data_IF_671204313779
#
_entry.id   IF_671204313779
#
_cell.length_a   1.000
_cell.length_b   1.000
_cell.length_c   1.000
_cell.angle_alpha   90.00
_cell.angle_beta   90.00
_cell.angle_gamma   90.00
#
_symmetry.space_group_name_H-M   'P 1'
#
loop_
_entity.id
_entity.type
_entity.pdbx_description
1 polymer ?
#
# COMPACT_ATOMS: atom_id res chain seq x y z
N UNK A 1 -14.77 -7.21 2.43
CA UNK A 1 -14.72 -5.77 1.89
C UNK A 1 -13.30 -5.20 2.62
N UNK A 2 -12.84 -4.04 1.96
CA UNK A 2 -11.33 -3.20 2.52
C UNK A 2 -12.18 -2.38 2.69
N UNK A 3 -11.91 -1.88 4.78
CA UNK A 3 -12.60 -0.77 5.21
C UNK A 3 -11.19 0.26 5.16
N UNK A 4 -10.06 0.46 5.38
CA UNK A 4 -8.91 0.54 6.16
C UNK A 4 -7.80 0.10 5.47
N UNK A 5 -6.64 1.02 5.04
CA UNK A 5 -5.69 0.83 4.68
C UNK A 5 -4.59 1.41 6.03
N UNK A 6 -3.71 0.18 6.00
CA UNK A 6 -2.55 1.22 7.49
C UNK A 6 -1.40 0.88 6.95
N UNK A 7 -0.90 1.35 6.92
CA UNK A 7 1.03 1.71 6.14
C UNK A 7 1.45 1.95 7.40
N UNK A 8 3.10 1.28 7.68
CA UNK A 8 3.83 2.25 8.59
C UNK A 8 5.12 1.66 7.78
N UNK A 9 5.96 2.12 7.84
CA UNK A 9 8.04 2.50 7.42
C UNK A 9 7.50 1.42 6.12
N UNK A 10 6.82 1.87 5.13
CA UNK A 10 6.96 0.86 3.66
C UNK A 10 7.25 2.07 2.57
N UNK A 11 8.77 1.92 2.44
CA UNK A 11 9.05 2.73 1.32
C UNK A 11 9.19 4.48 1.86
N UNK A 12 9.06 4.65 1.23
CA UNK A 12 8.37 6.78 1.52
C UNK A 12 7.55 6.86 2.44
N UNK A 13 6.58 5.92 2.79
CA UNK A 13 5.44 6.36 3.93
C UNK A 13 6.28 6.08 5.22
N UNK A 14 6.21 6.71 5.86
CA UNK A 14 6.65 6.83 7.29
C UNK A 14 5.55 6.13 8.13
N UNK A 15 4.14 6.55 7.78
CA UNK A 15 2.78 6.06 8.56
C UNK A 15 1.61 6.82 7.73
N UNK A 16 0.71 6.05 7.49
CA UNK A 16 -0.25 6.14 6.71
C UNK A 16 -1.61 5.53 7.21
N UNK A 17 -2.99 6.01 7.62
CA UNK A 17 -3.89 5.48 8.21
C UNK A 17 -5.20 6.44 7.41
N UNK A 18 -5.73 5.38 6.16
CA UNK A 18 -6.84 5.99 5.55
C UNK A 18 -8.04 5.19 5.68
N UNK A 19 -9.12 5.76 5.61
CA UNK A 19 -10.52 4.67 5.01
C UNK A 19 -10.60 4.40 3.85
N UNK A 20 -11.31 3.62 3.50
CA UNK A 20 -11.45 3.16 2.03
C UNK A 20 -12.83 3.53 1.76
N UNK A 21 -13.11 3.73 0.61
CA UNK A 21 -14.76 3.79 0.12
C UNK A 21 -14.91 3.64 -0.94
N UNK A 22 -16.06 3.39 -1.43
CA UNK A 22 -16.18 3.41 -3.00
C UNK A 22 -14.75 3.27 -4.03
N UNK A 23 -14.50 4.61 -4.14
CA UNK A 23 -13.66 5.39 -4.80
C UNK A 23 -12.61 6.50 -3.78
N UNK A 24 -11.39 5.98 -3.97
CA UNK A 24 -10.43 6.93 -3.47
C UNK A 24 -9.46 7.40 -4.52
N UNK A 25 -9.33 8.78 -4.44
CA UNK A 25 -8.30 9.35 -5.29
C UNK A 25 -7.52 9.86 -4.60
N UNK A 26 -6.30 9.15 -5.41
CA UNK A 26 -4.77 9.83 -4.77
C UNK A 26 -3.85 10.91 -5.25
N UNK A 27 -4.19 11.75 -5.12
CA UNK A 27 -3.42 13.32 -5.52
C UNK A 27 -1.67 13.84 -5.16
N UNK A 28 -1.24 14.67 -5.44
CA UNK A 28 -0.26 15.22 -4.69
C UNK A 28 0.99 15.23 -5.85
N UNK A 29 2.21 16.48 -5.14
CA UNK A 29 3.06 16.23 -6.02
C UNK A 29 4.10 15.10 -6.19
N UNK A 30 5.18 15.34 -6.99
CA UNK A 30 5.84 14.13 -7.71
C UNK A 30 6.89 13.84 -6.02
N UNK A 31 7.18 12.53 -5.86
CA UNK A 31 8.16 12.10 -4.35
C UNK A 31 7.13 12.23 -3.37
N UNK A 32 5.84 12.37 -3.11
CA UNK A 32 5.09 12.48 -1.86
C UNK A 32 4.31 11.17 -1.51
N UNK A 33 4.81 10.27 -2.26
CA UNK A 33 4.85 9.10 -1.13
C UNK A 33 3.41 8.27 -2.47
N UNK A 34 2.57 9.04 -3.02
CA UNK A 34 1.70 7.97 -4.21
C UNK A 34 2.06 6.63 -4.54
N UNK A 35 3.20 6.35 -4.99
CA UNK A 35 3.62 5.29 -5.81
C UNK A 35 3.66 4.35 -4.67
N UNK A 36 4.23 4.73 -3.32
CA UNK A 36 4.72 3.62 -2.54
C UNK A 36 3.68 3.39 -1.86
N UNK A 37 2.10 4.13 -1.84
CA UNK A 37 0.76 3.81 -1.30
C UNK A 37 0.60 2.53 -2.58
N UNK A 38 0.39 2.57 -3.76
CA UNK A 38 0.12 1.70 -4.33
C UNK A 38 0.84 0.50 -4.85
N UNK A 39 2.01 0.63 -4.01
CA UNK A 39 2.80 -0.59 -4.21
C UNK A 39 2.63 -1.21 -2.93
N UNK A 40 2.29 -1.23 -1.60
CA UNK A 40 1.80 -1.00 -0.71
C UNK A 40 0.31 -2.17 -0.40
N UNK A 41 -0.62 -1.45 -1.74
CA UNK A 41 -1.92 -2.23 -1.96
C UNK A 41 -1.44 -3.62 -2.38
N UNK A 42 -0.47 -3.47 -3.47
CA UNK A 42 -0.06 -4.37 -4.77
C UNK A 42 0.85 -5.59 -3.58
N UNK A 43 1.75 -5.17 -2.72
CA UNK A 43 2.38 -6.18 -1.74
C UNK A 43 1.11 -7.01 -0.90
N UNK A 44 -0.19 -6.14 -0.55
CA UNK A 44 -1.24 -6.94 0.25
C UNK A 44 -1.88 -8.00 -0.60
N UNK A 45 -2.32 -7.40 -1.78
CA UNK A 45 -2.85 -8.43 -2.95
C UNK A 45 -1.94 -9.37 -3.13
N UNK A 46 -0.55 -9.18 -3.03
CA UNK A 46 0.31 -10.65 -3.12
C UNK A 46 0.54 -11.52 -2.45
N UNK A 47 0.18 -11.10 -1.08
CA UNK A 47 0.39 -11.81 -0.04
C UNK A 47 -0.64 -12.63 0.25
N UNK A 48 -1.78 -12.02 -0.41
CA UNK A 48 -3.06 -12.82 -0.17
C UNK A 48 -3.02 -13.61 -0.93
N UNK A 49 -2.18 -13.66 -2.13
CA UNK A 49 -2.53 -14.55 -3.25
C UNK A 49 -1.41 -15.65 -3.06
N UNK A 50 -0.15 -15.34 -2.58
CA UNK A 50 0.62 -15.97 -2.56
C UNK A 50 1.48 -16.87 -1.10
N UNK A 51 1.21 -15.85 -0.18
CA UNK A 51 1.59 -15.63 1.39
C UNK A 51 2.41 -15.01 1.44
N UNK A 52 2.28 -13.85 2.42
CA UNK A 52 3.30 -12.91 2.93
C UNK A 52 4.93 -12.84 2.56
N UNK A 53 5.44 -13.84 2.72
CA UNK A 53 7.13 -14.18 2.83
C UNK A 53 7.55 -14.28 1.63
N UNK A 54 6.74 -14.92 0.61
CA UNK A 54 6.77 -14.67 -0.96
C UNK A 54 6.94 -13.35 -1.86
N UNK A 55 5.72 -12.75 -1.14
CA UNK A 55 5.47 -11.48 -1.66
C UNK A 55 6.43 -10.56 -1.10
N UNK A 56 6.38 -10.51 -0.04
CA UNK A 56 7.95 -9.67 0.26
C UNK A 56 9.10 -9.58 -0.40
N UNK A 57 9.31 -11.12 -0.47
CA UNK A 57 10.52 -11.39 -0.98
C UNK A 57 10.91 -10.67 -2.61
N UNK A 58 9.54 -10.44 -3.22
CA UNK A 58 9.46 -9.84 -4.90
C UNK A 58 9.27 -8.40 -4.87
N UNK A 59 9.13 -7.76 -4.09
CA UNK A 59 8.69 -6.48 -3.54
C UNK A 59 9.88 -5.51 -3.40
N UNK A 60 11.18 -5.98 -3.63
CA UNK A 60 12.17 -5.21 -3.40
C UNK A 60 12.56 -4.52 -4.52
#
# INVERSE_FOLDING_TARGET
MLTTLAVENYRSLRRVVMPLRGLNVVTGANGTGKSSLYRALRLLADASRNGAVAALARDG
#
